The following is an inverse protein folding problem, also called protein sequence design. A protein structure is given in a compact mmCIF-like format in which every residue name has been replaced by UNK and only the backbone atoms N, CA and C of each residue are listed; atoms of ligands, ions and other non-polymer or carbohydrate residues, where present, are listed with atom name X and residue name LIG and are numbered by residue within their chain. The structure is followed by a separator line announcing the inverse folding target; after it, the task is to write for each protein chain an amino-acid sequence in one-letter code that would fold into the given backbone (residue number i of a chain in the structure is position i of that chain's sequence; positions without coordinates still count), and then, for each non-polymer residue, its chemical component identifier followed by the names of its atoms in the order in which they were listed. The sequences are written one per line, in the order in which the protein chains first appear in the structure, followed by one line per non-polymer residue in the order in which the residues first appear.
data_IF_723030092438
#
_entry.id   IF_723030092438
#
_cell.length_a   1.000
_cell.length_b   1.000
_cell.length_c   1.000
_cell.angle_alpha   90.00
_cell.angle_beta   90.00
_cell.angle_gamma   90.00
#
_symmetry.space_group_name_H-M   'P 1'
#
loop_
_entity.id
_entity.type
_entity.pdbx_description
1 polymer ?
#
# COMPACT_ATOMS: atom_id res chain seq x y z
N UNK A 1 34.41 -5.34 60.71
CA UNK A 1 33.29 -4.70 59.90
C UNK A 1 33.16 -4.78 58.79
N UNK A 2 34.20 -4.84 57.79
CA UNK A 2 34.34 -4.03 56.19
C UNK A 2 33.60 -4.88 55.23
N UNK A 3 33.61 -6.39 55.44
CA UNK A 3 33.85 -7.17 54.05
C UNK A 3 32.52 -7.05 53.63
N UNK A 4 31.42 -7.99 54.62
CA UNK A 4 29.74 -7.41 54.01
C UNK A 4 29.15 -6.77 54.20
N UNK A 5 30.01 -5.18 53.86
CA UNK A 5 29.12 -4.09 53.34
C UNK A 5 29.79 -3.89 51.16
N UNK A 6 31.23 -4.34 51.58
CA UNK A 6 31.53 -4.65 50.28
C UNK A 6 30.57 -5.23 49.29
N UNK A 7 30.52 -6.56 49.49
CA UNK A 7 29.77 -7.49 48.93
C UNK A 7 28.23 -6.45 48.55
N UNK A 8 27.61 -6.04 49.77
CA UNK A 8 26.16 -5.76 49.13
C UNK A 8 26.49 -4.11 48.24
N UNK A 9 27.48 -3.19 48.39
CA UNK A 9 27.69 -2.27 47.43
C UNK A 9 28.11 -3.02 46.15
N UNK A 10 28.75 -4.01 46.10
CA UNK A 10 28.97 -4.62 44.53
C UNK A 10 27.81 -5.38 43.91
N UNK A 11 26.88 -5.77 44.83
CA UNK A 11 25.82 -6.40 44.41
C UNK A 11 24.58 -5.66 43.66
N UNK A 12 24.80 -4.12 44.57
CA UNK A 12 23.54 -3.09 44.17
C UNK A 12 24.34 -2.59 42.86
N UNK A 13 25.89 -2.07 43.00
CA UNK A 13 26.13 -1.51 41.42
C UNK A 13 26.03 -2.10 40.38
N UNK A 14 26.40 -3.77 40.83
CA UNK A 14 25.51 -4.91 38.89
C UNK A 14 24.33 -4.95 38.85
N UNK A 15 23.23 -4.91 39.67
CA UNK A 15 22.21 -4.55 39.83
C UNK A 15 21.76 -3.17 38.96
N UNK A 16 22.20 -1.78 39.59
CA UNK A 16 22.05 -0.91 38.38
C UNK A 16 22.56 -1.01 37.10
N UNK A 17 23.88 -1.71 36.87
CA UNK A 17 24.04 -1.62 35.76
C UNK A 17 23.44 -2.26 34.83
N UNK A 18 23.29 -3.50 35.31
CA UNK A 18 22.29 -4.95 34.18
C UNK A 18 20.71 -3.54 34.21
N UNK A 19 19.96 -3.05 34.77
CA UNK A 19 18.86 -2.32 34.75
C UNK A 19 19.13 -1.04 33.58
N UNK A 20 20.45 -0.71 33.89
CA UNK A 20 20.54 0.41 33.19
C UNK A 20 20.68 0.34 31.95
N UNK A 21 21.62 -0.78 31.29
CA UNK A 21 22.04 -2.12 30.26
C UNK A 21 20.44 -2.08 29.61
N UNK A 22 19.49 -2.28 29.70
CA UNK A 22 17.85 -2.53 29.52
C UNK A 22 17.49 -1.79 28.64
N UNK A 23 17.92 -0.60 29.39
CA UNK A 23 16.44 0.81 28.93
C UNK A 23 17.92 1.71 27.93
N UNK A 24 19.06 1.42 27.84
CA UNK A 24 20.29 1.77 26.66
C UNK A 24 20.91 1.39 25.19
N UNK A 25 20.42 0.01 25.88
CA UNK A 25 20.39 -0.76 24.17
C UNK A 25 19.20 0.29 23.05
N UNK A 26 19.75 0.24 22.01
CA UNK A 26 18.96 0.96 21.36
C UNK A 26 17.62 -0.70 20.58
N UNK A 27 16.54 -0.15 20.35
CA UNK A 27 15.57 -1.60 20.34
C UNK A 27 15.46 -1.85 18.86
N UNK A 28 16.37 -3.03 19.06
CA UNK A 28 16.84 -3.67 17.47
C UNK A 28 15.34 -4.21 16.80
N UNK A 29 14.70 -3.40 16.10
CA UNK A 29 13.22 -3.59 15.57
C UNK A 29 13.65 -3.77 14.26
N UNK A 30 14.43 -5.41 13.87
CA UNK A 30 14.67 -5.36 12.70
C UNK A 30 13.76 -5.47 11.69
N UNK A 31 13.68 -4.74 10.37
CA UNK A 31 12.95 -4.59 9.91
C UNK A 31 12.29 -6.37 8.86
N UNK A 32 11.98 -7.37 9.39
CA UNK A 32 11.87 -8.41 8.42
C UNK A 32 10.89 -7.70 7.25
N UNK A 33 11.80 -8.11 6.12
CA UNK A 33 11.83 -7.33 4.42
C UNK A 33 10.62 -8.63 4.24
N UNK A 34 10.37 -9.89 4.43
CA UNK A 34 9.45 -10.52 4.07
C UNK A 34 7.94 -10.05 4.57
N UNK A 35 8.45 -9.41 6.05
CA UNK A 35 6.96 -9.01 6.46
C UNK A 35 6.29 -7.40 5.66
N UNK A 36 7.82 -6.74 5.57
CA UNK A 36 7.33 -5.62 4.70
C UNK A 36 6.69 -6.20 3.12
N UNK A 37 7.69 -7.03 2.36
CA UNK A 37 7.18 -7.41 1.27
C UNK A 37 6.06 -7.97 1.31
N UNK A 38 5.49 -8.65 2.52
CA UNK A 38 3.99 -9.45 2.51
C UNK A 38 2.98 -7.79 2.80
N UNK A 39 3.21 -7.28 3.26
CA UNK A 39 2.56 -5.76 3.73
C UNK A 39 2.63 -4.97 2.18
N UNK A 40 3.20 -4.62 1.49
CA UNK A 40 3.40 -4.09 0.28
C UNK A 40 2.59 -5.11 -0.96
N UNK A 41 2.87 -6.39 -0.99
CA UNK A 41 2.05 -6.84 -1.93
C UNK A 41 0.43 -6.79 -1.20
N UNK A 42 -0.01 -6.91 -0.11
CA UNK A 42 -1.42 -6.71 0.25
C UNK A 42 -2.06 -5.51 0.49
N UNK A 43 -0.91 -4.33 -0.03
CA UNK A 43 -1.89 -2.95 -0.41
C UNK A 43 -1.67 -3.00 -2.42
N UNK A 44 -0.63 -3.51 -3.06
CA UNK A 44 -1.01 -3.55 -4.20
C UNK A 44 -2.47 -4.39 -4.22
N UNK A 45 -2.46 -5.47 -3.84
CA UNK A 45 -3.50 -6.06 -3.86
C UNK A 45 -5.13 -5.31 -3.76
N UNK A 46 -5.20 -4.76 -3.22
CA UNK A 46 -6.36 -3.59 -2.29
C UNK A 46 -6.68 -2.78 -3.36
N UNK A 47 -4.88 -2.17 -3.88
CA UNK A 47 -5.31 -1.04 -4.96
C UNK A 47 -5.88 -1.50 -6.07
N UNK A 48 -5.63 -3.02 -6.49
CA UNK A 48 -5.74 -3.35 -8.14
C UNK A 48 -7.36 -3.99 -8.09
N UNK A 49 -8.35 -4.13 -6.63
CA UNK A 49 -9.35 -4.35 -6.18
C UNK A 49 -10.72 -3.02 -6.28
N UNK A 50 -9.50 -2.31 -5.41
CA UNK A 50 -10.88 -1.35 -5.71
C UNK A 50 -10.38 -0.56 -7.29
N UNK A 51 -9.59 -0.19 -7.89
CA UNK A 51 -9.13 -0.32 -9.54
C UNK A 51 -10.32 -1.30 -10.31
N UNK A 52 -10.67 -2.19 -9.99
CA UNK A 52 -11.36 -2.95 -10.89
C UNK A 52 -12.92 -3.07 -10.12
N UNK A 53 -13.07 -2.55 -9.15
CA UNK A 53 -14.42 -2.44 -8.48
C UNK A 53 -15.05 -0.93 -8.96
N UNK A 54 -14.33 -0.04 -9.40
CA UNK A 54 -15.02 1.45 -10.32
C UNK A 54 -14.78 0.99 -11.60
N UNK A 55 -13.96 0.14 -11.97
CA UNK A 55 -14.22 -0.17 -13.23
C UNK A 55 -15.27 -0.57 -13.98
N UNK A 56 -15.72 -1.75 -13.32
CA UNK A 56 -16.93 -2.10 -13.18
C UNK A 56 -18.20 -1.47 -13.30
N UNK A 57 -18.27 -0.50 -12.10
CA UNK A 57 -19.08 0.82 -12.15
C UNK A 57 -19.15 1.31 -13.47
N UNK A 58 -17.97 1.92 -14.27
CA UNK A 58 -18.14 2.31 -15.09
C UNK A 58 -18.41 1.41 -16.25
N UNK A 59 -18.21 0.44 -16.37
CA UNK A 59 -18.51 -0.34 -17.47
C UNK A 59 -20.15 -0.43 -17.51
N UNK A 60 -20.86 -0.58 -16.41
CA UNK A 60 -22.64 -0.52 -15.80
C UNK A 60 -22.99 0.89 -16.69
N UNK A 61 -21.96 1.95 -16.03
CA UNK A 61 -22.52 3.60 -16.50
C UNK A 61 -22.64 3.75 -18.14
N UNK A 62 -21.66 2.66 -18.87
CA UNK A 62 -21.16 2.66 -20.36
C UNK A 62 -22.34 2.06 -20.83
N UNK A 63 -23.03 0.83 -20.28
CA UNK A 63 -24.32 -0.35 -21.06
C UNK A 63 -25.29 0.72 -20.50
N UNK A 64 -25.87 1.60 -19.81
CA UNK A 64 -26.46 2.49 -19.45
C UNK A 64 -26.68 3.08 -20.74
N UNK A 65 -25.65 4.24 -20.59
CA UNK A 65 -25.22 5.16 -21.47
C UNK A 65 -25.58 4.66 -23.10
N UNK A 66 -25.39 3.86 -23.22
CA UNK A 66 -25.69 3.14 -24.69
C UNK A 66 -26.81 2.29 -25.03
N UNK A 67 -27.42 2.16 -24.20
CA UNK A 67 -28.74 1.71 -23.91
C UNK A 67 -30.06 2.90 -24.26
N UNK A 68 -29.54 3.68 -23.25
CA UNK A 68 -30.44 4.85 -23.47
C UNK A 68 -29.78 6.27 -23.44
N UNK A 69 -29.23 6.63 -24.44
CA UNK A 69 -28.61 7.82 -24.89
C UNK A 69 -28.87 9.25 -24.46
N UNK A 70 -29.00 9.93 -23.42
CA UNK A 70 -29.05 11.20 -22.67
C UNK A 70 -28.38 12.12 -21.91
N UNK A 71 -28.65 13.13 -21.51
CA UNK A 71 -27.50 13.99 -20.72
C UNK A 71 -27.22 13.31 -19.66
N UNK A 72 -28.11 12.74 -18.72
CA UNK A 72 -28.25 12.04 -17.46
C UNK A 72 -27.54 11.11 -17.80
N UNK A 73 -28.01 10.17 -18.64
CA UNK A 73 -26.79 8.84 -18.77
C UNK A 73 -25.31 9.21 -19.16
N UNK A 74 -25.09 10.25 -20.15
CA UNK A 74 -24.11 10.49 -20.25
C UNK A 74 -23.11 11.32 -19.04
N UNK A 75 -24.16 12.18 -18.29
CA UNK A 75 -22.70 12.94 -17.07
C UNK A 75 -22.58 11.60 -15.90
N UNK A 76 -23.77 10.72 -15.69
CA UNK A 76 -23.69 9.53 -15.21
C UNK A 76 -22.21 8.64 -15.71
N UNK A 77 -22.01 8.51 -16.93
CA UNK A 77 -20.34 7.79 -16.69
C UNK A 77 -19.29 8.40 -17.05
N UNK A 78 -19.45 10.31 -17.06
CA UNK A 78 -18.30 11.00 -17.21
C UNK A 78 -17.98 10.65 -15.41
N UNK A 79 -19.15 11.09 -14.16
CA UNK A 79 -18.85 10.78 -13.06
C UNK A 79 -17.75 9.18 -13.10
N UNK A 80 -18.64 8.53 -13.62
CA UNK A 80 -18.04 6.90 -13.16
C UNK A 80 -16.97 6.49 -13.53
N UNK A 81 -16.35 7.53 -14.65
CA UNK A 81 -15.11 7.47 -15.46
C UNK A 81 -14.40 8.43 -14.42
N UNK A 82 -14.29 9.63 -14.09
CA UNK A 82 -13.18 10.06 -13.43
C UNK A 82 -13.49 9.38 -11.90
N UNK A 83 -14.67 8.60 -11.47
CA UNK A 83 -14.44 7.52 -10.18
C UNK A 83 -13.39 6.79 -10.72
N UNK A 84 -13.28 6.03 -11.52
CA UNK A 84 -12.39 4.83 -12.11
C UNK A 84 -11.17 4.89 -12.02
N UNK A 85 -10.65 6.28 -12.51
CA UNK A 85 -9.16 6.84 -12.64
C UNK A 85 -8.78 7.33 -11.48
N UNK A 86 -9.45 7.33 -10.43
CA UNK A 86 -8.37 8.04 -8.94
C UNK A 86 -7.95 6.56 -8.54
N UNK A 87 -8.62 5.25 -8.18
CA UNK A 87 -7.62 4.47 -7.85
C UNK A 87 -6.61 3.49 -8.97
N UNK A 88 -7.24 3.31 -10.02
CA UNK A 88 -6.26 3.38 -11.74
C UNK A 88 -4.77 3.58 -10.87
N UNK A 89 -4.48 4.89 -11.38
CA UNK A 89 -3.50 5.94 -11.10
C UNK A 89 -2.82 5.50 -9.97
N UNK A 90 -3.39 5.05 -8.73
CA UNK A 90 -2.83 4.26 -7.47
C UNK A 90 -1.78 3.19 -7.82
N UNK A 91 -2.59 2.52 -8.89
CA UNK A 91 -2.25 1.02 -9.07
C UNK A 91 -0.36 1.34 -10.07
N UNK A 92 -0.41 2.74 -10.51
CA UNK A 92 0.99 2.86 -11.66
C UNK A 92 2.07 2.69 -10.96
N UNK A 93 2.17 3.12 -9.55
CA UNK A 93 3.65 2.45 -8.57
C UNK A 93 3.98 0.89 -8.46
N UNK A 94 3.26 -0.17 -8.98
CA UNK A 94 3.32 -1.32 -9.01
C UNK A 94 3.59 -1.74 -10.23
N UNK A 95 3.59 -1.06 -11.59
CA UNK A 95 3.70 -1.31 -12.53
C UNK A 95 5.63 -2.01 -13.28
N UNK A 96 6.53 -0.99 -12.15
CA UNK A 96 7.68 -1.52 -12.10
C UNK A 96 8.31 -2.72 -12.17
N UNK A 97 8.63 -3.19 -13.10
CA UNK A 97 9.38 -4.99 -12.91
C UNK A 97 8.37 -5.79 -12.83
N UNK A 98 6.57 -5.23 -12.94
CA UNK A 98 6.17 -6.65 -13.34
C UNK A 98 5.46 -6.59 -14.89
N UNK A 99 5.82 -7.20 -15.20
CA UNK A 99 5.86 -8.21 -16.77
C UNK A 99 4.31 -8.36 -16.72
N UNK A 100 3.33 -8.72 -15.84
CA UNK A 100 2.28 -9.55 -15.76
C UNK A 100 1.66 -7.80 -16.09
N UNK A 101 1.74 -7.31 -15.43
CA UNK A 101 1.06 -5.93 -15.77
C UNK A 101 1.49 -4.91 -17.14
N UNK A 102 2.48 -4.78 -17.23
CA UNK A 102 3.04 -4.68 -18.56
C UNK A 102 2.66 -5.08 -19.90
N UNK A 103 2.22 -6.59 -19.99
CA UNK A 103 1.21 -6.99 -20.91
C UNK A 103 -0.06 -6.64 -21.21
N UNK A 104 -0.60 -6.53 -20.17
CA UNK A 104 -1.98 -5.42 -20.28
C UNK A 104 -2.27 -4.32 -19.74
N UNK A 105 -1.14 -3.75 -19.98
CA UNK A 105 -1.45 -2.10 -19.29
C UNK A 105 -1.66 -1.24 -20.92
N UNK A 106 -1.15 -0.83 -21.52
CA UNK A 106 -1.28 -0.58 -23.01
C UNK A 106 -2.42 -0.97 -23.63
N UNK A 107 -3.25 -1.56 -22.79
CA UNK A 107 -4.88 -1.62 -23.42
C UNK A 107 -5.67 -1.13 -22.30
N UNK A 108 -5.42 -0.33 -21.22
CA UNK A 108 -5.93 0.33 -20.34
C UNK A 108 -5.59 1.97 -20.43
N UNK A 109 -4.81 1.81 -20.79
CA UNK A 109 -4.11 3.57 -21.08
C UNK A 109 -3.29 3.90 -21.47
N UNK A 110 -3.22 3.77 -22.66
CA UNK A 110 -2.27 4.11 -23.94
C UNK A 110 -2.77 5.47 -24.18
N UNK A 111 -2.03 6.16 -24.61
CA UNK A 111 -1.56 7.70 -24.86
C UNK A 111 -0.08 7.74 -25.07
N UNK A 112 -0.13 8.60 -26.55
CA UNK A 112 -1.48 9.23 -27.14
C UNK A 112 -2.48 7.97 -27.79
N UNK A 113 -3.50 8.99 -28.46
CA UNK A 113 -4.74 7.86 -29.05
C UNK A 113 -4.26 8.27 -30.59
N UNK A 114 -4.39 7.44 -31.41
CA UNK A 114 -4.44 7.39 -33.00
C UNK A 114 -5.41 7.99 -33.15
N UNK A 115 -5.99 9.05 -33.69
CA UNK A 115 -7.04 9.75 -33.93
C UNK A 115 -7.32 10.05 -35.15
N UNK A 116 -6.54 9.16 -36.47
CA UNK A 116 -6.93 9.39 -37.62
C UNK A 116 -5.70 10.69 -38.16
#
# INVERSE_FOLDING_TARGET
MTARNGGRLAAICATAALTAAVFVLPAKAGTDAKAVIKTYADIALAKYEDSLTTAQTLDKAVDALIASPSADTLNAAREAWKAARIPYQQTEVYRFGNKIVDDWEGRVNSWPLDEG
#
